data_IF_850483178712
#
_entry.id   IF_850483178712
#
_cell.length_a   1.000
_cell.length_b   1.000
_cell.length_c   1.000
_cell.angle_alpha   90.00
_cell.angle_beta   90.00
_cell.angle_gamma   90.00
#
_symmetry.space_group_name_H-M   'P 1'
#
loop_
_entity.id
_entity.type
_entity.pdbx_description
1 polymer ?
#
# COMPACT_ATOMS: atom_id res chain seq x y z
N UNK A 1 18.19 -24.94 0.36
CA UNK A 1 17.20 -25.02 1.35
C UNK A 1 16.65 -26.33 1.79
N UNK A 2 16.73 -27.29 3.11
CA UNK A 2 15.94 -28.52 3.53
C UNK A 2 14.66 -28.57 3.44
N UNK A 3 14.10 -29.88 2.53
CA UNK A 3 13.01 -30.10 2.19
C UNK A 3 11.83 -29.70 2.86
N UNK A 4 12.42 -30.14 4.25
CA UNK A 4 11.52 -30.25 5.47
C UNK A 4 10.84 -28.32 5.76
N UNK A 5 12.29 -27.45 5.01
CA UNK A 5 11.90 -26.23 5.86
C UNK A 5 10.84 -25.49 4.57
N UNK A 6 11.24 -26.26 3.12
CA UNK A 6 9.96 -25.76 2.15
C UNK A 6 8.32 -25.96 2.95
N UNK A 7 8.23 -27.04 2.78
CA UNK A 7 6.95 -27.96 3.20
C UNK A 7 6.59 -26.86 4.70
N UNK A 8 7.11 -26.94 5.55
CA UNK A 8 6.40 -25.75 6.45
C UNK A 8 6.20 -24.49 6.04
N UNK A 9 6.65 -23.78 5.15
CA UNK A 9 6.96 -22.59 4.33
C UNK A 9 5.67 -22.63 3.66
N UNK A 10 5.61 -23.68 3.14
CA UNK A 10 4.58 -24.34 1.76
C UNK A 10 2.47 -24.08 2.67
N UNK A 11 2.98 -24.76 3.80
CA UNK A 11 1.84 -24.86 5.15
C UNK A 11 1.15 -23.61 5.59
N UNK A 12 2.58 -23.26 5.95
CA UNK A 12 1.99 -21.81 6.81
C UNK A 12 0.87 -20.66 5.46
N UNK A 13 1.83 -20.63 4.56
CA UNK A 13 1.04 -19.71 3.26
C UNK A 13 -0.21 -20.24 2.52
N UNK A 14 -0.56 -21.25 2.63
CA UNK A 14 -2.05 -21.98 2.96
C UNK A 14 -2.61 -21.73 3.81
N UNK A 15 -2.06 -21.98 5.05
CA UNK A 15 -2.80 -21.45 6.22
C UNK A 15 -3.36 -20.31 6.11
N UNK A 16 -2.24 -18.96 5.79
CA UNK A 16 -2.77 -17.60 5.98
C UNK A 16 -3.43 -17.35 5.00
N UNK A 17 -4.02 -17.96 3.59
CA UNK A 17 -4.99 -17.93 3.01
C UNK A 17 -6.27 -18.10 3.06
N UNK A 18 -6.49 -18.71 4.64
CA UNK A 18 -8.25 -19.04 4.86
C UNK A 18 -9.10 -18.98 4.18
N UNK A 19 -8.79 -17.21 4.90
CA UNK A 19 -10.42 -16.62 4.43
C UNK A 19 -10.81 -16.70 2.54
N UNK A 20 -9.90 -16.37 1.87
CA UNK A 20 -9.97 -16.42 0.48
C UNK A 20 -10.38 -18.01 0.16
N UNK A 21 -9.97 -18.92 0.94
CA UNK A 21 -10.81 -20.41 0.50
C UNK A 21 -12.22 -20.61 1.40
N UNK A 22 -12.52 -19.43 2.14
CA UNK A 22 -14.13 -19.26 2.87
C UNK A 22 -14.79 -18.99 1.58
N UNK A 23 -14.15 -17.23 1.27
CA UNK A 23 -14.80 -16.65 0.20
C UNK A 23 -15.25 -17.69 -0.87
N UNK A 24 -14.15 -18.45 -1.43
CA UNK A 24 -14.64 -19.38 -2.32
C UNK A 24 -13.93 -18.34 -4.03
N UNK A 25 -13.17 -17.51 -3.69
CA UNK A 25 -12.56 -16.80 -4.47
C UNK A 25 -11.39 -15.49 -3.38
N UNK A 26 -9.95 -15.14 -4.35
CA UNK A 26 -9.27 -13.84 -3.64
C UNK A 26 -10.65 -12.93 -3.15
N UNK A 27 -10.44 -11.99 -2.16
CA UNK A 27 -10.91 -10.74 -1.85
C UNK A 27 -10.42 -10.01 -2.72
N UNK A 28 -11.92 -9.32 -3.27
CA UNK A 28 -12.02 -8.18 -4.13
C UNK A 28 -12.12 -6.59 -4.01
N UNK A 29 -11.03 -5.80 -3.97
CA UNK A 29 -11.99 -4.58 -3.55
C UNK A 29 -11.95 -3.78 -4.71
N UNK A 30 -12.47 -2.53 -4.39
CA UNK A 30 -13.32 -1.21 -5.18
C UNK A 30 -11.93 -1.26 -6.55
N UNK A 31 -10.96 -1.44 -6.03
CA UNK A 31 -9.76 -0.78 -6.05
C UNK A 31 -8.90 -2.04 -7.46
N UNK A 32 -9.29 -3.55 -6.84
CA UNK A 32 -8.97 -4.34 -7.49
C UNK A 32 -9.19 -4.18 -8.92
N UNK A 33 -10.34 -4.34 -9.34
CA UNK A 33 -10.29 -3.70 -11.04
C UNK A 33 -8.92 -2.64 -11.85
N UNK A 34 -8.66 -1.72 -11.18
CA UNK A 34 -7.56 -0.83 -11.47
C UNK A 34 -6.13 -1.60 -11.88
N UNK A 35 -6.00 -2.31 -10.64
CA UNK A 35 -4.42 -2.76 -10.78
C UNK A 35 -4.68 -4.13 -11.53
N UNK A 36 -5.53 -4.59 -11.60
CA UNK A 36 -5.56 -6.04 -12.86
C UNK A 36 -6.16 -5.61 -14.16
N UNK A 37 -6.49 -4.19 -14.13
CA UNK A 37 -6.40 -3.35 -15.46
C UNK A 37 -4.80 -2.88 -16.41
N UNK A 38 -4.65 -2.45 -15.14
CA UNK A 38 -3.25 -1.81 -15.58
C UNK A 38 -1.87 -2.76 -15.36
N UNK A 39 -1.68 -3.84 -14.64
CA UNK A 39 -1.12 -4.84 -15.18
C UNK A 39 -1.10 -5.60 -16.40
N UNK A 40 -2.26 -5.99 -17.20
CA UNK A 40 -2.84 -6.50 -18.29
C UNK A 40 -2.71 -5.79 -19.41
N UNK A 41 -3.09 -4.32 -19.50
CA UNK A 41 -3.25 -3.52 -20.30
C UNK A 41 -2.00 -2.76 -20.86
N UNK A 42 -0.98 -2.57 -19.38
CA UNK A 42 0.04 -2.27 -19.28
C UNK A 42 0.35 -0.57 -19.76
N UNK A 43 -0.22 0.18 -18.23
CA UNK A 43 -0.78 1.59 -18.25
C UNK A 43 -0.24 1.69 -17.21
N UNK A 44 0.66 3.05 -16.74
CA UNK A 44 0.40 3.58 -14.93
C UNK A 44 -0.45 4.14 -14.76
N UNK A 45 -1.45 3.73 -13.58
CA UNK A 45 -2.70 4.82 -13.22
C UNK A 45 -2.44 6.36 -12.56
N UNK A 46 -3.25 7.17 -12.63
CA UNK A 46 -2.79 8.29 -12.30
C UNK A 46 -2.77 8.47 -10.60
N UNK A 47 -3.01 7.69 -10.54
CA UNK A 47 -2.84 7.42 -8.56
C UNK A 47 -2.35 6.92 -7.75
N UNK A 48 -1.92 5.40 -8.49
CA UNK A 48 -0.96 4.59 -7.90
C UNK A 48 0.10 3.88 -9.00
N UNK A 49 1.21 3.36 -8.21
CA UNK A 49 2.29 2.80 -9.41
C UNK A 49 2.15 1.60 -10.17
N UNK A 50 2.19 0.86 -11.33
CA UNK A 50 2.01 -0.10 -11.76
C UNK A 50 1.91 -1.36 -11.10
N UNK A 51 3.37 -1.28 -10.29
CA UNK A 51 4.16 -2.57 -9.85
C UNK A 51 3.22 -3.41 -9.12
N UNK A 52 2.57 -3.85 -8.67
CA UNK A 52 1.19 -4.50 -8.06
C UNK A 52 0.35 -4.81 -9.13
N UNK A 53 -0.34 -4.22 -10.37
CA UNK A 53 -0.85 -4.27 -11.50
C UNK A 53 0.59 -5.48 -12.35
N UNK A 54 1.30 -5.29 -12.27
CA UNK A 54 2.52 -6.35 -12.62
C UNK A 54 2.69 -7.70 -11.64
N UNK A 55 2.76 -7.08 -10.50
CA UNK A 55 2.38 -8.40 -9.98
C UNK A 55 1.39 -9.02 -10.48
N UNK A 56 0.06 -8.84 -10.19
CA UNK A 56 -1.49 -9.72 -10.73
C UNK A 56 -1.16 -10.58 -11.92
N UNK A 57 -0.65 -9.35 -12.92
CA UNK A 57 -0.60 -10.33 -14.24
C UNK A 57 0.65 -11.44 -14.37
N UNK A 58 1.67 -11.40 -13.71
CA UNK A 58 2.55 -11.85 -13.73
C UNK A 58 2.67 -13.15 -12.81
N UNK A 59 2.58 -13.33 -11.51
CA UNK A 59 1.81 -14.16 -10.06
C UNK A 59 1.11 -14.92 -10.92
N UNK A 60 -0.35 -14.42 -11.05
CA UNK A 60 -1.70 -14.69 -11.81
C UNK A 60 -1.32 -15.96 -13.06
N UNK A 61 0.01 -15.75 -13.68
CA UNK A 61 0.10 -16.29 -15.31
C UNK A 61 -1.08 -15.76 -16.51
N UNK A 62 -1.59 -14.94 -15.71
CA UNK A 62 -2.75 -14.10 -16.92
C UNK A 62 -4.03 -15.62 -16.79
N UNK A 63 -3.67 -16.60 -15.60
CA UNK A 63 -4.91 -17.79 -15.65
C UNK A 63 -5.77 -17.73 -14.46
N UNK A 64 -5.11 -17.70 -13.35
CA UNK A 64 -5.86 -17.63 -12.07
C UNK A 64 -5.58 -16.78 -10.84
N UNK A 65 -6.05 -16.07 -10.74
CA UNK A 65 -6.19 -15.11 -9.37
C UNK A 65 -5.35 -15.63 -8.33
N UNK A 66 -5.47 -17.07 -8.12
CA UNK A 66 -5.39 -17.87 -6.56
C UNK A 66 -3.84 -17.83 -7.04
N UNK A 67 -3.21 -17.60 -7.63
CA UNK A 67 -1.63 -17.95 -7.97
C UNK A 67 -1.22 -16.66 -7.58
N UNK A 68 -1.94 -15.27 -7.53
CA UNK A 68 -1.79 -14.31 -6.88
C UNK A 68 -1.57 -14.61 -5.67
N UNK A 69 -2.61 -14.48 -4.58
CA UNK A 69 -2.88 -14.76 -3.30
C UNK A 69 -1.85 -15.58 -2.76
N UNK A 70 -1.19 -17.01 -3.37
CA UNK A 70 -0.26 -18.02 -2.87
C UNK A 70 0.95 -17.08 -3.10
N UNK A 71 1.20 -16.80 -4.14
CA UNK A 71 2.82 -15.87 -4.15
C UNK A 71 2.68 -14.55 -3.24
N UNK A 72 2.05 -14.07 -2.42
CA UNK A 72 2.34 -12.82 -1.65
C UNK A 72 1.92 -13.75 -0.29
N UNK A 73 1.40 -14.88 -0.17
CA UNK A 73 1.22 -16.29 0.85
C UNK A 73 2.51 -16.46 1.42
N UNK A 74 3.15 -16.56 -0.01
CA UNK A 74 4.15 -17.39 0.51
C UNK A 74 5.85 -16.84 0.10
N UNK A 75 5.63 -15.27 0.10
CA UNK A 75 6.36 -14.04 0.40
C UNK A 75 6.41 -14.03 1.65
N UNK A 76 5.29 -14.08 2.75
CA UNK A 76 5.23 -13.33 3.79
C UNK A 76 5.67 -14.71 4.74
N UNK A 77 5.17 -16.06 3.90
CA UNK A 77 5.56 -16.63 4.97
C UNK A 77 7.08 -17.05 4.88
N UNK A 78 7.69 -16.76 3.93
CA UNK A 78 8.94 -17.22 3.90
C UNK A 78 10.55 -16.10 4.76
N UNK A 79 9.24 -14.74 4.89
CA UNK A 79 10.17 -13.27 5.96
C UNK A 79 9.22 -14.09 6.78
N UNK A 80 8.44 -14.58 7.58
CA UNK A 80 7.92 -15.22 8.84
C UNK A 80 9.02 -16.50 9.29
N UNK A 81 9.39 -17.45 8.59
CA UNK A 81 10.09 -18.25 8.50
C UNK A 81 11.70 -17.39 9.07
N UNK A 82 12.00 -16.92 8.46
CA UNK A 82 13.56 -15.84 8.97
C UNK A 82 13.48 -15.33 9.66
N UNK A 83 12.46 -14.53 10.17
CA UNK A 83 12.24 -14.21 11.60
C UNK A 83 12.12 -15.30 12.50
N UNK A 84 11.00 -16.22 12.56
CA UNK A 84 11.58 -17.37 13.25
C UNK A 84 12.59 -18.33 13.52
N UNK A 85 13.58 -18.47 12.28
CA UNK A 85 14.69 -18.82 12.53
C UNK A 85 15.91 -18.14 12.94
N UNK A 86 15.68 -17.12 13.36
CA UNK A 86 16.71 -15.97 13.88
C UNK A 86 16.25 -16.23 15.63
N UNK A 87 14.79 -16.12 16.00
CA UNK A 87 14.28 -15.75 17.28
C UNK A 87 14.01 -17.02 18.09
N UNK A 88 13.92 -17.86 17.16
CA UNK A 88 13.54 -19.20 17.99
C UNK A 88 14.23 -20.43 17.87
N UNK A 89 14.98 -21.12 19.11
CA UNK A 89 15.24 -22.20 18.85
C UNK A 89 15.10 -23.30 17.76
N UNK A 90 15.79 -24.01 16.83
CA UNK A 90 15.46 -25.15 16.70
C UNK A 90 14.72 -26.42 16.73
N UNK A 91 14.37 -26.44 18.19
CA UNK A 91 13.63 -27.78 18.69
C UNK A 91 12.07 -26.97 18.63
N UNK A 92 12.28 -25.55 18.64
CA UNK A 92 10.32 -25.52 18.87
C UNK A 92 10.21 -24.89 17.80
N UNK A 93 11.13 -24.30 16.93
CA UNK A 93 10.61 -23.18 15.40
C UNK A 93 9.96 -23.84 14.73
N UNK A 94 9.52 -25.25 14.35
CA UNK A 94 7.92 -25.40 13.43
C UNK A 94 6.60 -25.41 13.98
N UNK A 95 6.88 -25.77 15.29
CA UNK A 95 5.82 -25.61 16.01
C UNK A 95 4.92 -24.01 16.43
N UNK A 96 6.02 -23.03 16.78
CA UNK A 96 5.84 -21.98 17.11
C UNK A 96 5.52 -20.95 15.96
N UNK A 97 6.04 -21.59 14.60
CA UNK A 97 5.99 -20.35 13.71
C UNK A 97 4.74 -21.08 13.11
N UNK A 98 4.05 -22.12 12.58
CA UNK A 98 2.77 -23.16 12.35
C UNK A 98 1.40 -22.22 13.68
N UNK A 99 2.05 -22.40 14.53
CA UNK A 99 1.03 -21.81 15.70
C UNK A 99 0.67 -20.54 15.31
N UNK A 100 1.99 -19.97 15.50
CA UNK A 100 2.19 -18.11 15.09
C UNK A 100 1.25 -17.90 13.65
N UNK A 101 1.82 -18.54 12.78
CA UNK A 101 0.22 -18.39 11.34
C UNK A 101 -0.88 -18.80 11.52
N UNK A 102 -0.95 -20.15 12.06
CA UNK A 102 -2.20 -20.24 12.56
C UNK A 102 -3.36 -19.08 13.33
N UNK A 103 -2.71 -18.71 14.41
CA UNK A 103 -3.25 -17.74 15.66
C UNK A 103 -3.31 -16.44 14.47
N UNK A 104 -2.70 -16.32 13.92
CA UNK A 104 -3.12 -14.58 13.06
C UNK A 104 -3.77 -15.02 12.10
N UNK A 105 -3.57 -15.96 11.23
CA UNK A 105 -5.12 -16.44 10.60
C UNK A 105 -6.36 -16.12 10.99
N UNK A 106 -6.67 -16.77 11.85
CA UNK A 106 -7.63 -16.77 13.25
C UNK A 106 -7.87 -15.56 14.07
N UNK A 107 -7.05 -14.94 14.24
CA UNK A 107 -7.48 -13.65 15.57
C UNK A 107 -6.93 -12.51 15.22
N UNK A 108 -6.65 -12.21 13.42
CA UNK A 108 -6.39 -10.94 12.78
C UNK A 108 -6.51 -10.93 11.99
N UNK A 109 -6.63 -9.13 11.23
CA UNK A 109 -6.50 -9.56 9.88
C UNK A 109 -5.52 -10.35 8.94
N UNK A 110 -4.87 -11.15 9.31
CA UNK A 110 -3.62 -11.57 8.19
C UNK A 110 -4.06 -11.81 7.34
N UNK A 111 -5.36 -12.84 7.49
CA UNK A 111 -6.12 -13.81 6.48
C UNK A 111 -6.59 -13.05 5.38
N UNK A 112 -7.18 -12.09 5.65
CA UNK A 112 -8.12 -11.01 5.03
C UNK A 112 -6.83 -10.66 3.73
N UNK A 113 -6.10 -9.79 4.81
CA UNK A 113 -4.72 -9.10 3.90
C UNK A 113 -4.48 -10.01 3.00
N UNK A 114 -4.06 -11.23 3.15
CA UNK A 114 -3.40 -11.91 2.26
C UNK A 114 -4.45 -12.53 1.31
N UNK A 115 -5.56 -12.75 1.74
CA UNK A 115 -6.23 -13.11 0.82
C UNK A 115 -6.72 -11.93 -0.09
N UNK A 116 -6.47 -10.42 -0.14
CA UNK A 116 -7.12 -9.48 -0.60
C UNK A 116 -6.10 -9.30 -1.84
N UNK A 117 -6.58 -8.89 -3.07
CA UNK A 117 -6.05 -8.54 -4.32
C UNK A 117 -5.35 -7.04 -4.10
N UNK A 118 -4.77 -6.72 -3.13
CA UNK A 118 -4.30 -5.18 -2.86
C UNK A 118 -3.11 -5.55 -2.68
N UNK A 119 -2.22 -4.65 -2.46
CA UNK A 119 -0.69 -4.03 -2.14
C UNK A 119 -0.56 -4.41 -0.11
N UNK A 120 -1.61 -3.49 0.06
CA UNK A 120 -1.09 -3.80 1.47
C UNK A 120 -0.75 -4.62 2.62
N UNK A 121 -0.68 -5.75 1.72
CA UNK A 121 -0.15 -6.81 2.31
C UNK A 121 1.40 -6.91 2.42
N UNK A 122 2.19 -6.23 1.61
CA UNK A 122 3.16 -5.67 1.26
C UNK A 122 4.19 -4.92 2.25
N UNK A 123 2.92 -3.84 3.03
CA UNK A 123 3.29 -3.14 3.91
C UNK A 123 4.19 -3.93 5.14
N UNK A 124 3.22 -4.97 5.39
CA UNK A 124 4.13 -5.80 7.14
C UNK A 124 5.15 -6.42 6.12
N UNK A 125 5.37 -7.02 4.79
CA UNK A 125 6.02 -7.72 4.20
C UNK A 125 7.49 -6.71 4.62
N UNK A 126 7.62 -5.09 3.96
CA UNK A 126 8.50 -4.13 4.54
C UNK A 126 8.84 -3.78 5.85
N UNK A 127 8.18 -3.97 6.57
CA UNK A 127 8.62 -3.84 7.89
C UNK A 127 9.23 -5.17 8.60
N UNK A 128 8.61 -6.47 8.16
CA UNK A 128 10.07 -7.18 8.53
C UNK A 128 10.83 -7.36 7.84
N UNK A 129 10.79 -6.96 6.56
CA UNK A 129 12.10 -6.90 5.91
C UNK A 129 13.04 -6.37 6.14
N UNK A 130 12.77 -4.87 6.73
CA UNK A 130 13.55 -3.75 7.22
C UNK A 130 13.84 -4.64 8.73
N UNK A 131 12.81 -4.76 9.49
CA UNK A 131 13.46 -5.41 10.86
C UNK A 131 14.72 -5.94 10.91
N UNK A 132 14.14 -7.70 9.99
CA UNK A 132 15.25 -8.52 9.67
C UNK A 132 16.46 -7.81 8.97
N UNK A 133 16.41 -7.21 8.15
CA UNK A 133 18.13 -6.36 7.81
C UNK A 133 19.00 -5.68 8.31
N UNK A 134 18.01 -4.92 9.43
CA UNK A 134 18.70 -3.85 10.48
C UNK A 134 18.96 -4.85 11.83
N UNK A 135 18.08 -5.09 12.14
CA UNK A 135 18.36 -6.25 13.84
C UNK A 135 18.95 -7.44 13.73
N UNK A 136 18.84 -8.45 12.71
CA UNK A 136 19.71 -9.69 12.73
C UNK A 136 21.17 -9.78 12.24
N UNK A 137 22.05 -9.67 12.90
CA UNK A 137 23.68 -10.12 13.02
C UNK A 137 23.76 -11.44 11.81
N UNK A 138 25.00 -11.45 11.21
CA UNK A 138 25.34 -12.50 10.55
C UNK A 138 24.03 -12.89 8.78
N UNK A 139 23.56 -12.50 8.74
CA UNK A 139 22.72 -12.86 7.58
C UNK A 139 23.48 -13.61 6.83
N UNK A 140 22.89 -14.66 6.29
CA UNK A 140 23.50 -14.71 5.15
C UNK A 140 23.19 -13.80 3.92
N UNK A 141 24.66 -13.79 2.88
CA UNK A 141 24.33 -12.73 1.46
C UNK A 141 23.28 -13.07 0.76
N UNK A 142 23.24 -14.53 0.67
CA UNK A 142 21.76 -15.21 -0.01
C UNK A 142 20.80 -14.44 0.82
N UNK A 143 20.42 -14.72 2.01
CA UNK A 143 19.04 -14.36 2.47
C UNK A 143 18.70 -12.26 2.80
N UNK A 144 19.93 -11.87 2.80
CA UNK A 144 20.24 -10.68 2.63
C UNK A 144 19.65 -9.99 1.28
N UNK A 145 19.83 -11.07 0.14
CA UNK A 145 19.56 -10.18 -1.40
C UNK A 145 18.32 -10.69 -1.26
N UNK A 146 17.93 -12.00 -0.95
CA UNK A 146 16.43 -12.08 -0.76
C UNK A 146 15.20 -11.35 0.22
N UNK A 147 15.79 -10.89 1.10
CA UNK A 147 14.64 -9.99 1.96
C UNK A 147 15.45 -8.62 1.11
N UNK A 148 16.36 -7.98 0.72
CA UNK A 148 16.45 -7.05 0.10
C UNK A 148 15.83 -6.54 -0.95
N UNK A 149 15.55 -7.67 -1.66
CA UNK A 149 14.39 -7.54 -2.91
C UNK A 149 12.96 -7.62 -2.61
N UNK A 150 12.44 -8.30 -1.49
CA UNK A 150 11.08 -8.41 -1.13
C UNK A 150 11.16 -6.98 -1.15
N UNK A 151 12.05 -6.40 0.25
CA UNK A 151 12.34 -5.04 0.74
C UNK A 151 11.69 -3.97 -0.17
N UNK A 152 12.62 -3.90 -1.47
CA UNK A 152 13.05 -3.29 -3.12
C UNK A 152 11.42 -3.16 -3.41
N UNK A 153 11.22 -4.30 -3.53
CA UNK A 153 9.82 -4.26 -4.30
C UNK A 153 8.44 -4.32 -3.27
N UNK A 154 8.46 -4.46 -2.79
CA UNK A 154 7.55 -3.45 -0.96
C UNK A 154 7.24 -2.50 -1.34
N UNK A 155 8.19 -1.61 -1.31
CA UNK A 155 7.69 0.04 -1.75
C UNK A 155 7.96 0.09 -2.88
N UNK A 156 7.55 -0.30 -4.46
CA UNK A 156 7.23 -0.07 -5.66
C UNK A 156 6.23 -0.63 -5.68
N UNK A 157 5.17 -1.13 -4.72
CA UNK A 157 4.22 -1.57 -5.31
C UNK A 157 2.78 -0.58 -4.55
N UNK A 158 3.17 0.80 -3.84
CA UNK A 158 2.65 1.42 -3.10
C UNK A 158 3.06 2.85 -2.42
N UNK A 159 2.93 3.87 -2.54
CA UNK A 159 3.89 4.99 -2.19
C UNK A 159 3.65 5.19 -1.43
N UNK A 160 2.43 4.91 -0.45
CA UNK A 160 2.64 5.08 1.30
C UNK A 160 4.16 4.60 1.54
N UNK A 161 4.47 3.23 1.38
CA UNK A 161 5.22 1.99 1.68
C UNK A 161 6.49 2.76 1.77
N UNK A 162 6.86 3.93 0.37
CA UNK A 162 7.70 4.55 0.21
C UNK A 162 8.62 5.29 1.74
N UNK A 163 7.37 6.06 1.61
CA UNK A 163 7.27 7.03 2.49
C UNK A 163 7.13 6.62 3.82
N UNK A 164 6.66 5.82 4.38
CA UNK A 164 6.84 4.82 5.86
C UNK A 164 7.95 4.48 6.05
N UNK A 165 8.81 3.89 4.77
CA UNK A 165 10.41 3.47 5.06
C UNK A 165 11.64 4.65 5.38
N UNK A 166 11.22 5.81 4.59
CA UNK A 166 11.73 6.57 5.14
C UNK A 166 11.93 7.85 6.18
N UNK A 167 10.56 7.30 6.92
CA UNK A 167 10.19 7.69 8.18
C UNK A 167 10.36 6.81 9.35
N UNK A 168 10.73 5.45 9.22
CA UNK A 168 11.20 4.51 9.78
C UNK A 168 12.51 4.29 9.73
N UNK A 169 13.18 4.25 8.59
CA UNK A 169 14.72 4.83 8.77
C UNK A 169 15.20 5.88 9.19
N UNK A 170 14.68 7.33 8.88
CA UNK A 170 15.29 8.31 9.69
C UNK A 170 15.41 8.31 11.24
N UNK A 171 14.20 7.74 11.54
CA UNK A 171 13.94 7.77 12.86
C UNK A 171 14.67 6.07 13.70
N UNK A 172 15.50 5.57 12.99
CA UNK A 172 16.45 4.43 13.34
C UNK A 172 17.41 5.05 13.23
N UNK A 173 17.92 6.45 11.67
CA UNK A 173 19.34 6.51 11.88
C UNK A 173 19.49 7.45 12.83
N UNK A 174 18.48 8.25 13.17
CA UNK A 174 18.88 9.30 14.65
C UNK A 174 18.91 8.45 15.68
N UNK A 175 18.29 7.40 16.16
CA UNK A 175 18.55 6.49 17.14
C UNK A 175 19.94 6.01 17.03
N UNK A 176 20.27 5.81 15.77
CA UNK A 176 21.53 4.99 15.92
C UNK A 176 22.72 6.23 16.06
N UNK A 177 22.45 7.57 15.69
CA UNK A 177 23.60 8.79 16.04
C UNK A 177 23.77 8.85 17.40
N UNK A 178 22.60 8.50 18.33
CA UNK A 178 21.87 8.74 19.63
C UNK A 178 22.72 8.03 20.82
N UNK A 179 22.59 6.93 19.94
CA UNK A 179 22.91 5.52 20.87
C UNK A 179 24.14 4.64 20.29
N UNK A 180 25.26 5.21 19.33
CA UNK A 180 26.06 4.70 18.31
C UNK A 180 26.93 3.83 19.14
N UNK A 181 27.40 3.52 20.18
CA UNK A 181 28.20 3.39 21.48
C UNK A 181 27.59 2.09 21.70
N UNK A 182 26.18 1.92 21.90
CA UNK A 182 25.79 0.53 22.11
C UNK A 182 25.51 -0.69 21.51
N UNK A 183 26.27 -0.71 20.14
CA UNK A 183 26.12 -1.37 19.20
C UNK A 183 25.19 -2.12 18.61
N UNK A 184 23.94 -1.81 18.82
CA UNK A 184 22.32 -2.45 18.92
C UNK A 184 22.05 -2.51 17.15
N UNK A 185 22.55 -1.25 16.47
CA UNK A 185 22.26 -1.49 14.48
C UNK A 185 24.04 -1.47 14.19
N UNK A 186 24.17 -1.98 13.03
CA UNK A 186 25.47 -1.73 12.54
C UNK A 186 25.10 -1.08 11.43
N UNK A 187 26.03 -0.19 11.04
CA UNK A 187 26.39 1.17 9.92
C UNK A 187 26.00 0.57 8.46
N UNK A 188 26.82 -0.71 8.47
CA UNK A 188 26.49 -1.52 7.01
C UNK A 188 25.04 -1.54 6.46
N UNK A 189 24.43 -1.97 7.63
CA UNK A 189 23.07 -2.68 7.54
C UNK A 189 21.78 -1.43 7.48
N UNK A 190 22.38 -0.30 8.20
CA UNK A 190 21.95 0.95 8.07
C UNK A 190 22.01 1.45 6.57
N UNK A 191 23.24 1.48 6.19
CA UNK A 191 23.63 1.85 4.59
C UNK A 191 22.78 0.75 3.50
N UNK A 192 22.84 -0.28 4.03
CA UNK A 192 22.35 -1.43 2.89
C UNK A 192 20.69 -1.31 2.92
N UNK A 193 20.11 -0.51 4.09
CA UNK A 193 18.25 -0.35 3.69
C UNK A 193 18.11 1.02 2.86
N UNK A 194 18.60 1.83 3.34
CA UNK A 194 19.01 3.30 2.87
C UNK A 194 19.27 3.18 1.21
N UNK A 195 20.41 2.11 0.75
CA UNK A 195 20.16 2.26 -0.93
C UNK A 195 19.37 1.15 -1.19
N UNK A 196 18.51 0.51 -0.59
CA UNK A 196 17.47 -0.33 -0.94
C UNK A 196 16.13 0.48 -1.53
N UNK A 197 16.34 1.11 -0.30
CA UNK A 197 14.85 2.66 -0.13
C UNK A 197 15.28 3.69 -1.19
N UNK A 198 16.16 4.30 -1.31
CA UNK A 198 16.83 5.18 -2.63
C UNK A 198 16.84 4.68 -3.92
N UNK A 199 17.29 3.24 -3.78
CA UNK A 199 16.87 2.39 -5.08
C UNK A 199 15.57 2.59 -5.94
N UNK A 200 14.35 1.75 -4.54
CA UNK A 200 13.26 2.34 -4.91
C UNK A 200 12.43 3.42 -5.27
N UNK A 201 12.96 4.38 -4.65
CA UNK A 201 12.77 5.71 -4.84
C UNK A 201 12.67 6.09 -6.36
N UNK A 202 13.67 5.81 -6.86
CA UNK A 202 14.06 6.11 -8.72
C UNK A 202 13.27 4.90 -9.62
N UNK A 203 12.90 3.65 -8.76
CA UNK A 203 12.19 2.74 -9.64
C UNK A 203 10.75 3.31 -10.42
N UNK A 204 9.97 3.89 -9.61
CA UNK A 204 8.85 4.52 -9.58
C UNK A 204 8.76 5.79 -10.75
N UNK A 205 9.63 6.54 -10.57
CA UNK A 205 9.24 7.59 -11.42
C UNK A 205 10.37 7.31 -12.77
N UNK A 206 11.72 6.79 -12.79
CA UNK A 206 11.66 5.79 -13.92
C UNK A 206 10.92 5.20 -14.89
N UNK A 207 10.38 4.23 -14.35
CA UNK A 207 8.84 3.34 -14.83
C UNK A 207 7.80 4.30 -15.43
N UNK A 208 7.57 5.04 -15.05
CA UNK A 208 6.89 6.33 -15.15
C UNK A 208 7.31 7.51 -16.49
N UNK A 209 8.77 7.58 -16.28
CA UNK A 209 9.12 8.40 -17.78
C UNK A 209 8.92 7.05 -18.52
N UNK A 210 9.84 5.76 -18.67
CA UNK A 210 9.63 5.23 -19.72
C UNK A 210 8.66 4.59 -20.17
N UNK A 211 7.54 4.99 -19.67
CA UNK A 211 6.12 4.70 -20.03
C UNK A 211 5.79 5.56 -20.91
N UNK A 212 5.73 7.09 -20.77
CA UNK A 212 5.68 8.28 -20.93
C UNK A 212 4.54 8.87 -20.46
N UNK A 213 4.75 8.94 -19.33
CA UNK A 213 3.71 9.55 -17.90
C UNK A 213 4.74 10.63 -17.18
N UNK A 214 5.81 11.04 -17.68
CA UNK A 214 6.64 11.56 -17.26
C UNK A 214 7.63 11.49 -16.06
N UNK A 215 8.77 12.25 -15.44
CA UNK A 215 9.58 11.72 -14.15
C UNK A 215 8.69 12.02 -12.86
N UNK A 216 7.97 11.71 -12.46
CA UNK A 216 7.60 11.78 -11.45
C UNK A 216 6.66 10.84 -10.70
N UNK A 217 6.51 10.95 -9.19
CA UNK A 217 5.80 9.74 -8.34
C UNK A 217 4.32 9.16 -8.39
N UNK A 218 3.50 10.53 -8.70
CA UNK A 218 2.44 10.51 -8.60
C UNK A 218 1.65 11.55 -9.69
N UNK A 219 1.04 10.97 -10.90
CA UNK A 219 0.23 12.36 -10.75
C UNK A 219 -0.80 12.89 -10.55
N UNK A 220 -1.76 12.06 -10.03
CA UNK A 220 -2.66 12.67 -8.59
C UNK A 220 -2.61 13.51 -7.76
N UNK A 221 -1.56 13.10 -7.01
CA UNK A 221 -1.03 13.19 -5.72
C UNK A 221 -1.75 14.29 -4.82
N UNK A 222 -1.97 15.32 -5.59
CA UNK A 222 -2.43 16.77 -5.13
C UNK A 222 -4.06 16.47 -4.84
N UNK A 223 -4.58 15.45 -5.88
CA UNK A 223 -6.04 15.41 -5.78
C UNK A 223 -6.21 15.01 -4.00
N UNK A 224 -5.84 14.11 -4.07
CA UNK A 224 -5.62 13.13 -2.50
C UNK A 224 -4.97 14.43 -1.60
N UNK A 225 -4.60 15.14 -1.58
CA UNK A 225 -4.00 16.13 -0.66
C UNK A 225 -5.45 17.37 -0.56
N UNK A 226 -5.82 17.77 -1.67
CA UNK A 226 -6.81 18.54 -1.53
C UNK A 226 -8.12 17.65 -0.70
N UNK A 227 -8.72 16.38 -1.08
CA UNK A 227 -9.73 15.34 -0.30
C UNK A 227 -9.11 16.01 1.08
N UNK A 228 -7.92 15.20 1.82
CA UNK A 228 -7.55 15.40 2.84
C UNK A 228 -7.86 17.31 3.64
N UNK A 229 -7.49 18.15 2.91
CA UNK A 229 -7.80 19.43 3.52
C UNK A 229 -9.12 19.40 3.41
N UNK A 230 -10.01 19.30 2.52
CA UNK A 230 -11.64 19.05 2.72
C UNK A 230 -12.00 18.49 3.58
N UNK A 231 -11.55 17.34 4.07
CA UNK A 231 -11.99 16.63 5.16
C UNK A 231 -11.34 17.31 6.24
N UNK A 232 -10.52 18.11 6.52
CA UNK A 232 -10.13 18.91 8.22
C UNK A 232 -11.33 19.81 8.07
N UNK A 233 -11.96 20.30 6.91
CA UNK A 233 -12.31 21.84 6.94
C UNK A 233 -11.58 23.19 6.81
N UNK A 234 -10.45 23.01 5.95
CA UNK A 234 -9.13 23.68 5.62
C UNK A 234 -9.78 24.81 4.56
N UNK A 235 -10.16 23.76 4.02
CA UNK A 235 -10.40 24.49 2.21
C UNK A 235 -11.44 25.51 2.10
N UNK A 236 -12.99 25.00 2.72
CA UNK A 236 -14.02 26.01 3.21
C UNK A 236 -13.28 27.42 4.27
N UNK A 237 -12.74 27.24 5.05
CA UNK A 237 -11.82 28.59 5.44
C UNK A 237 -11.25 29.14 4.75
N UNK A 238 -9.97 28.42 3.66
CA UNK A 238 -9.65 29.08 2.74
C UNK A 238 -10.10 29.88 1.89
N UNK A 239 -11.31 29.32 1.42
CA UNK A 239 -11.48 29.74 0.17
C UNK A 239 -12.88 30.79 0.65
N UNK A 240 -13.14 30.87 1.86
CA UNK A 240 -14.11 32.38 2.60
C UNK A 240 -13.08 33.41 2.61
N UNK A 241 -12.05 33.34 2.80
CA UNK A 241 -11.30 34.31 2.75
C UNK A 241 -10.19 34.89 1.30
N UNK A 242 -10.04 33.72 0.22
CA UNK A 242 -9.54 33.86 -0.67
C UNK A 242 -9.95 34.25 -2.04
N UNK A 243 -11.10 33.70 -2.01
CA UNK A 243 -11.76 33.84 -3.15
C UNK A 243 -12.38 35.46 -3.68
N UNK A 244 -12.55 36.44 -3.20
CA UNK A 244 -13.09 38.17 -3.22
C UNK A 244 -11.34 38.11 -3.92
N UNK A 245 -10.59 37.80 -3.72
CA UNK A 245 -9.17 38.44 -4.39
C UNK A 245 -8.51 37.19 -5.54
N UNK A 246 -8.75 35.88 -5.45
CA UNK A 246 -7.62 34.77 -6.17
C UNK A 246 -9.20 34.14 -6.91
N UNK A 247 -8.91 34.31 -8.43
CA UNK A 247 -10.18 34.37 -9.30
C UNK A 247 -10.16 32.64 -9.63
N UNK A 248 -9.85 31.61 -8.54
CA UNK A 248 -9.79 30.24 -8.65
C UNK A 248 -11.19 29.70 -9.32
N UNK A 249 -10.96 28.67 -10.21
CA UNK A 249 -12.15 28.01 -10.67
C UNK A 249 -12.83 27.77 -9.79
N UNK A 250 -12.80 27.20 -8.76
CA UNK A 250 -13.09 26.95 -7.40
C UNK A 250 -13.86 26.85 -6.90
N UNK A 251 -13.71 28.11 -6.54
CA UNK A 251 -15.14 29.31 -5.78
C UNK A 251 -15.92 29.83 -6.69
N UNK A 252 -16.19 28.70 -7.68
CA UNK A 252 -17.73 28.65 -7.67
C UNK A 252 -18.49 27.71 -7.54
N UNK A 253 -17.50 26.97 -6.91
CA UNK A 253 -18.10 25.77 -5.84
C UNK A 253 -17.89 25.89 -4.44
N UNK A 254 -17.90 26.82 -3.71
CA UNK A 254 -17.09 26.83 -2.45
C UNK A 254 -18.45 26.49 -1.45
N UNK A 255 -19.35 26.83 -1.28
CA UNK A 255 -20.73 26.48 -0.76
C UNK A 255 -21.42 25.14 -1.21
N UNK A 256 -21.07 24.11 -1.91
CA UNK A 256 -20.99 23.16 -2.37
C UNK A 256 -20.11 21.92 -2.66
N UNK A 257 -19.05 21.79 -1.59
CA UNK A 257 -18.12 20.86 -1.47
C UNK A 257 -18.28 19.48 -0.79
N UNK A 258 -18.64 18.54 -1.37
CA UNK A 258 -18.64 17.08 -0.58
C UNK A 258 -18.08 16.59 0.19
N UNK A 259 -18.31 15.65 1.05
CA UNK A 259 -17.32 15.09 1.84
C UNK A 259 -16.45 14.46 0.86
N UNK A 260 -17.46 13.55 -0.24
CA UNK A 260 -16.80 12.35 -0.70
C UNK A 260 -16.16 13.26 -1.75
N UNK A 261 -15.32 14.16 -1.83
CA UNK A 261 -14.84 15.22 -2.81
C UNK A 261 -14.22 14.45 -4.01
N UNK A 262 -12.94 13.34 -3.91
CA UNK A 262 -12.84 12.72 -5.32
C UNK A 262 -13.68 12.22 -5.92
N UNK A 263 -14.85 11.15 -5.43
CA UNK A 263 -15.57 10.16 -5.86
C UNK A 263 -16.89 10.45 -6.21
N UNK A 264 -17.26 11.73 -5.64
CA UNK A 264 -18.71 12.66 -6.08
C UNK A 264 -18.40 13.31 -7.81
N UNK A 265 -19.51 12.96 -8.33
CA UNK A 265 -19.53 13.06 -9.49
C UNK A 265 -19.71 14.82 -9.85
N UNK A 266 -20.69 15.14 -8.88
CA UNK A 266 -20.93 16.41 -8.49
C UNK A 266 -20.12 17.45 -7.96
N UNK A 267 -18.80 17.02 -7.20
CA UNK A 267 -17.50 17.96 -6.54
C UNK A 267 -16.75 18.70 -7.82
N UNK A 268 -16.76 19.72 -6.90
CA UNK A 268 -15.69 20.72 -7.54
C UNK A 268 -14.30 20.04 -8.87
N UNK A 269 -13.98 18.94 -7.99
CA UNK A 269 -13.14 18.64 -8.93
C UNK A 269 -13.49 18.42 -10.64
N UNK A 270 -14.47 17.60 -10.41
CA UNK A 270 -14.81 17.22 -11.85
C UNK A 270 -15.40 18.20 -13.10
N UNK A 271 -16.30 19.07 -11.89
CA UNK A 271 -16.70 20.21 -12.66
C UNK A 271 -15.30 21.50 -13.15
N UNK A 272 -14.55 21.29 -12.70
CA UNK A 272 -13.57 22.39 -12.67
C UNK A 272 -12.05 21.47 -13.83
N UNK A 273 -12.36 20.24 -14.38
CA UNK A 273 -11.13 20.14 -15.37
C UNK A 273 -11.20 18.85 -15.25
N UNK A 274 -11.27 17.79 -14.06
CA UNK A 274 -11.05 16.54 -13.59
C UNK A 274 -9.14 17.00 -13.07
N UNK A 275 -8.83 15.58 -12.40
CA UNK A 275 -7.00 15.45 -12.08
C UNK A 275 -5.98 15.69 -12.40
N UNK A 276 -6.12 16.43 -13.93
CA UNK A 276 -5.19 17.21 -14.33
C UNK A 276 -4.94 18.41 -14.50
N UNK A 277 -5.92 19.31 -14.68
CA UNK A 277 -6.31 20.58 -15.27
C UNK A 277 -6.16 21.09 -13.54
N UNK A 278 -6.78 20.89 -12.84
CA UNK A 278 -6.71 21.03 -11.25
C UNK A 278 -5.55 21.23 -11.03
N UNK A 279 -4.35 20.91 -11.22
CA UNK A 279 -3.08 20.64 -10.57
C UNK A 279 -2.36 21.75 -10.40
N UNK A 280 -2.32 23.01 -11.13
CA UNK A 280 -1.70 24.00 -11.03
C UNK A 280 -2.49 24.90 -9.88
N UNK A 281 -3.57 25.50 -9.77
CA UNK A 281 -4.85 25.84 -9.10
C UNK A 281 -4.64 25.27 -7.84
N UNK A 282 -4.27 23.99 -7.20
CA UNK A 282 -4.46 23.22 -6.29
C UNK A 282 -2.86 23.54 -4.99
N UNK A 283 -1.88 23.66 -6.49
CA UNK A 283 -1.03 23.95 -6.07
C UNK A 283 -0.50 25.77 -5.34
N UNK A 284 -1.07 26.05 -6.35
CA UNK A 284 -1.11 27.66 -5.25
C UNK A 284 -1.95 27.55 -3.89
N UNK A 285 -3.06 26.84 -3.69
CA UNK A 285 -4.25 26.88 -2.46
C UNK A 285 -3.30 26.60 -1.32
N UNK A 286 -2.18 25.31 -1.76
CA UNK A 286 -1.58 24.50 -0.82
C UNK A 286 -0.55 25.20 -0.53
N UNK A 287 0.29 25.97 -1.61
CA UNK A 287 1.56 26.82 -1.05
C UNK A 287 0.88 28.09 -0.07
N UNK A 288 -0.53 28.68 -0.49
CA UNK A 288 -1.08 29.44 0.75
C UNK A 288 -1.55 28.92 2.40
N UNK A 289 -2.15 27.76 2.01
CA UNK A 289 -2.50 26.64 3.33
C UNK A 289 -1.22 26.16 3.99
N UNK A 290 0.03 25.88 3.40
CA UNK A 290 1.00 25.52 4.02
C UNK A 290 1.69 26.31 4.84
N UNK A 291 1.56 27.56 3.90
CA UNK A 291 2.70 28.68 5.01
C UNK A 291 2.10 29.49 5.69
N UNK A 292 0.84 29.11 5.84
CA UNK A 292 -0.16 30.20 6.91
C UNK A 292 -0.13 29.28 8.17
N UNK A 293 0.13 30.09 9.28
CA UNK A 293 0.01 29.41 10.20
C UNK A 293 -1.51 29.32 10.96
N UNK A 294 -2.34 30.29 10.22
CA UNK A 294 -3.63 30.03 10.64
C UNK A 294 -4.22 28.31 10.70
N UNK A 295 -3.78 27.86 9.55
CA UNK A 295 -4.18 26.90 8.72
C UNK A 295 -3.31 25.65 8.98
N UNK A 296 -1.62 26.36 9.29
CA UNK A 296 -1.11 25.08 9.67
C UNK A 296 -1.34 23.79 11.20
N UNK A 297 -1.50 24.95 11.98
CA UNK A 297 -2.31 24.64 13.44
C UNK A 297 -3.37 23.75 13.72
N UNK A 298 -4.38 23.82 12.39
CA UNK A 298 -5.65 23.14 12.20
C UNK A 298 -4.71 21.84 11.40
N UNK A 299 -4.13 21.82 10.66
CA UNK A 299 -3.49 20.39 9.87
C UNK A 299 -2.79 19.74 10.99
N UNK A 300 -2.03 20.22 11.81
CA UNK A 300 -1.14 19.62 12.82
C UNK A 300 -2.08 18.97 13.83
N UNK A 301 -3.50 19.62 13.88
CA UNK A 301 -3.99 19.58 15.31
C UNK A 301 -5.04 18.00 14.70
N UNK A 302 -5.28 18.45 14.14
CA UNK A 302 -6.19 16.95 12.98
C UNK A 302 -5.54 15.59 12.31
N UNK A 303 -4.38 15.95 12.05
CA UNK A 303 -3.60 15.31 11.70
C UNK A 303 -3.27 14.22 12.73
N UNK A 304 -3.31 14.92 14.05
CA UNK A 304 -2.68 14.06 15.46
C UNK A 304 -4.38 13.51 15.62
N UNK A 305 -5.32 14.14 15.74
CA UNK A 305 -6.82 13.57 16.03
C UNK A 305 -7.01 12.51 15.18
N UNK A 306 -6.66 12.67 13.70
CA UNK A 306 -7.38 11.58 12.86
C UNK A 306 -5.90 10.22 12.91
N UNK A 307 -5.03 10.79 13.30
CA UNK A 307 -3.74 9.39 13.49
C UNK A 307 -4.14 8.60 14.77
N UNK A 308 -4.72 9.66 15.70
CA UNK A 308 -5.29 8.47 17.47
C UNK A 308 -6.68 7.57 16.59
N UNK A 309 -7.39 8.35 15.73
CA UNK A 309 -9.03 7.56 15.73
C UNK A 309 -8.41 6.45 14.73
N UNK A 310 -7.68 6.54 13.72
CA UNK A 310 -7.04 5.39 12.42
C UNK A 310 -6.06 4.06 13.25
N UNK A 311 -5.83 4.32 14.42
CA UNK A 311 -5.03 3.58 15.40
C UNK A 311 -6.08 2.81 15.92
N UNK A 312 -7.35 3.11 16.40
CA UNK A 312 -8.17 2.62 17.08
C UNK A 312 -8.82 1.82 16.15
N UNK A 313 -9.32 2.27 15.12
CA UNK A 313 -10.32 1.91 13.57
C UNK A 313 -9.83 0.76 13.20
N UNK A 314 -10.77 -0.33 13.53
CA UNK A 314 -10.50 -1.54 12.86
C UNK A 314 -11.89 -1.80 12.06
N UNK A 315 -12.38 -1.16 10.89
CA UNK A 315 -12.94 -1.45 9.81
C UNK A 315 -12.56 -2.12 9.01
N UNK A 316 -13.39 -3.74 8.57
CA UNK A 316 -12.65 -4.73 7.83
C UNK A 316 -13.10 -3.68 5.52
N UNK A 317 -14.10 -2.53 6.05
CA UNK A 317 -13.93 -1.75 5.07
C UNK A 317 -15.31 -2.38 4.05
N UNK A 318 -15.30 -2.27 2.32
CA UNK A 318 -16.27 -2.37 1.81
C UNK A 318 -16.37 -3.52 1.26
N UNK A 319 -15.83 -4.91 2.08
CA UNK A 319 -15.49 -6.41 1.59
C UNK A 319 -17.13 -7.13 1.84
N UNK A 320 -18.20 -6.58 2.07
CA UNK A 320 -19.44 -6.92 2.32
C UNK A 320 -20.20 -7.72 1.50
N UNK A 321 -19.85 -7.56 0.42
CA UNK A 321 -20.39 -8.14 -0.63
C UNK A 321 -19.67 -8.09 -1.80
N UNK A 322 -19.83 -9.37 -2.82
CA UNK A 322 -18.76 -9.03 -4.23
C UNK A 322 -19.25 -8.57 -5.15
N UNK A 323 -18.66 -7.21 -5.26
CA UNK A 323 -18.85 -6.01 -6.66
C UNK A 323 -19.71 -6.30 -7.48
N UNK A 324 -20.76 -6.59 -7.75
CA UNK A 324 -21.63 -6.50 -8.83
C UNK A 324 -21.58 -5.92 -10.35
N UNK A 325 -22.25 -6.54 -10.95
CA UNK A 325 -22.46 -5.54 -12.21
C UNK A 325 -22.23 -4.23 -12.70
N UNK A 326 -21.55 -3.17 -13.20
CA UNK A 326 -21.50 -1.66 -12.91
C UNK A 326 -20.38 -1.50 -12.30
N UNK A 327 -19.57 -2.86 -11.47
CA UNK A 327 -18.39 -2.14 -10.60
C UNK A 327 -16.91 -2.64 -11.25
N UNK A 328 -16.07 -1.65 -11.03
CA UNK A 328 -14.47 -2.13 -11.53
C UNK A 328 -13.95 -2.94 -11.65
N UNK A 329 -14.05 -3.66 -10.15
CA UNK A 329 -13.91 -5.01 -10.44
C UNK A 329 -14.21 -6.19 -11.27
N UNK A 330 -15.33 -6.46 -11.28
CA UNK A 330 -16.43 -6.67 -11.72
C UNK A 330 -15.97 -7.06 -13.83
N UNK A 331 -16.12 -5.33 -14.08
CA UNK A 331 -16.09 -5.71 -15.75
C UNK A 331 -14.41 -5.90 -16.07
N UNK A 332 -13.48 -5.76 -14.72
CA UNK A 332 -12.03 -6.14 -15.38
C UNK A 332 -11.63 -7.94 -15.31
N UNK A 333 -12.55 -8.64 -14.16
CA UNK A 333 -12.49 -9.74 -14.14
C UNK A 333 -13.37 -10.19 -15.59
N UNK A 334 -14.60 -9.72 -16.11
CA UNK A 334 -15.04 -10.33 -17.15
C UNK A 334 -14.38 -10.37 -18.33
N UNK A 335 -13.51 -9.08 -18.08
CA UNK A 335 -12.82 -8.87 -19.70
C UNK A 335 -11.41 -9.77 -19.91
N UNK A 336 -10.82 -9.90 -18.69
CA UNK A 336 -9.19 -10.05 -18.69
C UNK A 336 -9.34 -11.51 -18.41
N UNK A 337 -10.40 -12.50 -17.44
CA UNK A 337 -10.33 -13.39 -16.87
C UNK A 337 -11.67 -14.18 -16.84
N UNK A 338 -12.16 -14.05 -17.94
CA UNK A 338 -13.58 -14.38 -18.47
C UNK A 338 -14.22 -15.89 -16.94
N UNK A 339 -13.40 -16.35 -17.44
CA UNK A 339 -13.26 -18.54 -17.01
C UNK A 339 -13.40 -17.79 -15.64
N UNK A 340 -12.92 -17.36 -14.75
CA UNK A 340 -13.11 -17.17 -13.08
C UNK A 340 -14.43 -15.83 -13.01
N UNK A 341 -14.95 -15.44 -13.61
CA UNK A 341 -15.65 -14.53 -13.54
C UNK A 341 -17.38 -15.25 -12.95
N UNK A 342 -16.91 -16.68 -13.23
CA UNK A 342 -18.36 -17.39 -12.59
C UNK A 342 -18.26 -17.81 -11.29
N UNK A 343 -16.88 -17.99 -10.68
CA UNK A 343 -16.18 -18.25 -9.63
C UNK A 343 -16.62 -16.99 -8.40
N UNK A 344 -16.05 -15.75 -9.39
CA UNK A 344 -16.33 -14.75 -8.33
C UNK A 344 -17.51 -14.18 -8.22
N UNK A 345 -18.68 -14.43 -9.48
CA UNK A 345 -20.40 -14.12 -8.98
C UNK A 345 -20.34 -15.21 -7.67
N UNK A 346 -19.87 -16.55 -7.79
CA UNK A 346 -20.50 -16.78 -6.45
C UNK A 346 -19.51 -17.10 -5.07
N UNK A 347 -18.64 -15.81 -4.81
CA UNK A 347 -18.30 -15.64 -4.05
C UNK A 347 -18.98 -15.64 -2.65
N UNK A 348 -18.45 -15.71 -1.36
CA UNK A 348 -18.91 -15.11 -0.54
C UNK A 348 -18.70 -13.76 0.46
N UNK A 349 -18.31 -12.88 -0.45
CA UNK A 349 -17.33 -11.82 -0.18
C UNK A 349 -18.66 -11.13 0.83
N UNK A 350 -18.24 -10.89 2.48
CA UNK A 350 -19.24 -10.76 3.24
C UNK A 350 -18.75 -9.98 4.57
#
# INVERSE_FOLDING_TARGET
>A
MKLRTLLLILIAAVITCFVGFYNNFPIVFPDTGTYISSGFANYVPIDRPIFYGWFLRHASLAESLWLAILAQALILALLLYYFFRQFVEARYRAALYLGFAFFCTLFTGLSVHVSTLMPDIFAPMMMLSLGLLLLVPGLKVRDQAVIGIILFYSMAVHYAHLFTAYLILGAVSLLWLLYRKRGLIRLRALLLCWGVVLLSSLLIPATNWAMGEGFGLSKGGHVFLMQRLVHWGVIEEYLAEACPEKGYRFCAYKDSIPLDFIWDPESPLHKTGGWLENKQEYQAIFGDVLTDWTYLRIILARSFETSLELFFSFDVGDTTAPALDGSSPFETIKMRLPEQLRRYRFSRQS
#
